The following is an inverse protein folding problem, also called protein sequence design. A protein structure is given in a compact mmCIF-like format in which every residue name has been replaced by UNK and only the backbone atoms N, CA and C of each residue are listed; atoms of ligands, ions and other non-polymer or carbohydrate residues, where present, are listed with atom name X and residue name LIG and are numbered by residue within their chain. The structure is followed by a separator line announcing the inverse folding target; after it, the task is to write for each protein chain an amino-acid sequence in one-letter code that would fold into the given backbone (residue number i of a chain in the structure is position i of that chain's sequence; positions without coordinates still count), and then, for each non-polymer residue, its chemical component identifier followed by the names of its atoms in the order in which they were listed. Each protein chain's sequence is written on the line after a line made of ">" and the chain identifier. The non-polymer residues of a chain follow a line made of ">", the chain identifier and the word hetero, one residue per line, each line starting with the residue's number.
data_IF_355266666044
#
_entry.id   IF_355266666044
#
_cell.length_a   1.000
_cell.length_b   1.000
_cell.length_c   1.000
_cell.angle_alpha   90.00
_cell.angle_beta   90.00
_cell.angle_gamma   90.00
#
_symmetry.space_group_name_H-M   'P 1'
#
loop_
_entity.id
_entity.type
_entity.pdbx_description
1 polymer ?
#
# COMPACT_ATOMS: atom_id res chain seq x y z
N UNK A 1 -5.58 6.12 -10.79
CA UNK A 1 -6.42 5.88 -9.45
C UNK A 1 -6.12 6.80 -8.32
N UNK A 2 -6.90 6.58 -7.33
CA UNK A 2 -7.61 7.77 -6.11
C UNK A 2 -6.28 7.77 -5.30
N UNK A 3 -5.70 6.24 -4.62
CA UNK A 3 -4.50 6.53 -4.27
C UNK A 3 -3.34 7.38 -4.44
N UNK A 4 -3.10 7.18 -5.50
CA UNK A 4 -1.53 7.91 -6.06
C UNK A 4 -1.85 9.04 -6.12
N UNK A 5 -2.98 10.02 -6.51
CA UNK A 5 -3.77 11.28 -6.88
C UNK A 5 -2.80 11.47 -5.30
N UNK A 6 -3.69 11.04 -4.03
CA UNK A 6 -3.40 11.25 -3.08
C UNK A 6 -2.20 11.51 -2.41
N UNK A 7 -1.26 10.53 -2.43
CA UNK A 7 0.10 10.15 -2.41
C UNK A 7 0.66 11.64 -3.22
N UNK A 8 0.46 12.05 -4.48
CA UNK A 8 1.41 12.94 -5.11
C UNK A 8 0.87 13.70 -4.80
N UNK A 9 -0.21 14.17 -4.01
CA UNK A 9 -0.87 15.45 -3.93
C UNK A 9 -0.31 16.10 -2.64
N UNK A 10 0.22 15.52 -1.71
CA UNK A 10 0.45 14.98 -0.37
C UNK A 10 2.58 14.94 -0.65
N UNK A 11 2.86 14.78 -1.61
CA UNK A 11 4.34 14.44 -1.78
C UNK A 11 4.95 13.69 -1.21
N UNK A 12 4.18 12.38 -1.18
CA UNK A 12 4.74 11.19 0.06
C UNK A 12 5.32 10.20 -1.06
N UNK A 13 6.34 10.16 -1.33
CA UNK A 13 6.86 8.81 -1.92
C UNK A 13 6.94 7.43 -1.97
N UNK A 14 6.80 6.96 -2.79
CA UNK A 14 6.12 5.89 -2.78
C UNK A 14 6.73 4.73 -3.85
N UNK A 15 6.69 3.22 -3.60
CA UNK A 15 6.98 2.33 -4.92
C UNK A 15 5.82 1.80 -5.24
N UNK A 16 5.15 2.53 -6.68
CA UNK A 16 4.38 1.08 -7.33
C UNK A 16 4.98 -0.05 -8.12
N UNK A 17 4.32 -1.01 -7.68
CA UNK A 17 3.94 -2.70 -8.37
C UNK A 17 3.11 -2.95 -8.73
N UNK A 18 2.76 -3.53 -10.02
CA UNK A 18 2.05 -4.07 -10.50
C UNK A 18 2.11 -5.67 -10.95
N UNK A 19 0.80 -5.92 -10.07
CA UNK A 19 0.99 -7.79 -9.64
C UNK A 19 0.71 -8.20 -11.13
N UNK A 20 -0.24 -7.54 -12.01
CA UNK A 20 -0.39 -8.15 -13.36
C UNK A 20 0.60 -8.27 -13.79
N UNK A 21 1.98 -7.82 -13.47
CA UNK A 21 2.80 -7.96 -14.59
C UNK A 21 4.55 -8.31 -13.88
N UNK A 22 4.19 -8.28 -12.53
CA UNK A 22 5.61 -8.78 -11.57
C UNK A 22 4.62 -9.82 -10.99
N UNK A 23 5.27 -11.12 -11.39
CA UNK A 23 5.11 -12.19 -10.31
C UNK A 23 6.01 -12.26 -8.63
N UNK A 24 6.83 -11.90 -8.96
CA UNK A 24 7.58 -11.47 -7.13
C UNK A 24 6.76 -10.21 -6.39
N UNK A 25 5.65 -9.22 -7.23
CA UNK A 25 4.98 -8.57 -6.43
C UNK A 25 3.87 -9.11 -6.32
N UNK A 26 3.39 -9.80 -7.09
CA UNK A 26 2.06 -10.37 -6.89
C UNK A 26 1.94 -11.71 -5.60
N UNK A 27 3.36 -11.97 -5.22
CA UNK A 27 3.80 -13.02 -4.27
C UNK A 27 3.77 -12.31 -3.72
N UNK A 28 4.95 -11.29 -3.15
CA UNK A 28 5.12 -10.36 -1.76
C UNK A 28 3.47 -9.86 -1.41
N UNK A 29 2.60 -9.45 -2.59
CA UNK A 29 1.54 -9.10 -1.64
C UNK A 29 0.17 -10.13 -1.46
N UNK A 30 0.68 -11.08 -2.11
CA UNK A 30 -0.32 -12.52 -1.23
C UNK A 30 0.21 -12.39 -0.22
N UNK A 31 1.21 -12.53 0.38
CA UNK A 31 1.60 -13.21 1.46
C UNK A 31 1.63 -11.94 2.78
N UNK A 32 1.73 -10.69 2.41
CA UNK A 32 1.34 -8.97 3.03
C UNK A 32 0.04 -9.34 3.32
N UNK A 33 -0.99 -9.41 2.10
CA UNK A 33 -2.54 -9.61 2.50
C UNK A 33 -3.23 -11.32 3.21
N UNK A 34 -2.35 -11.75 3.63
CA UNK A 34 -3.15 -13.00 3.86
C UNK A 34 -4.05 -13.40 2.25
N UNK A 35 -3.70 -14.07 1.58
CA UNK A 35 -4.04 -13.89 0.14
C UNK A 35 -4.67 -13.35 -0.45
N UNK A 36 -5.59 -12.23 0.29
CA UNK A 36 -6.58 -11.29 -0.83
C UNK A 36 -5.44 -10.52 -2.36
N UNK A 37 -6.37 -10.26 -3.05
CA UNK A 37 -5.30 -10.36 -4.53
C UNK A 37 -6.63 -8.76 -4.81
N UNK A 38 -7.38 -8.19 -4.25
CA UNK A 38 -7.78 -7.16 -4.17
C UNK A 38 -6.80 -5.77 -4.73
N UNK A 39 -7.30 -4.99 -5.70
CA UNK A 39 -6.32 -3.68 -5.69
C UNK A 39 -7.42 -2.59 -5.70
N UNK A 40 -7.14 -1.55 -5.18
CA UNK A 40 -5.57 -0.92 -4.90
C UNK A 40 -4.80 -1.93 -2.69
N UNK A 41 -3.74 -1.82 -3.12
CA UNK A 41 -3.09 -2.54 -1.99
C UNK A 41 -2.22 -1.96 -1.15
N UNK A 42 -2.03 -1.48 0.23
CA UNK A 42 -0.49 -0.75 0.31
C UNK A 42 -0.01 -1.28 1.75
N UNK A 43 0.89 -1.21 1.60
CA UNK A 43 1.84 -1.54 2.57
C UNK A 43 2.67 -0.52 3.28
N UNK A 44 2.81 -0.61 4.50
CA UNK A 44 3.21 1.00 4.91
C UNK A 44 4.62 0.13 5.98
N UNK A 45 5.58 0.32 5.84
CA UNK A 45 6.86 0.24 6.56
C UNK A 45 7.60 0.98 7.52
N UNK A 46 6.79 1.05 8.62
CA UNK A 46 7.17 2.42 9.86
C UNK A 46 9.06 1.95 10.22
N UNK A 47 9.36 3.30 10.62
CA UNK A 47 10.51 3.26 11.17
C UNK A 47 11.44 2.20 12.54
N UNK A 48 10.26 1.81 13.24
CA UNK A 48 10.43 0.55 13.84
C UNK A 48 10.52 -0.82 13.12
N UNK A 49 10.31 -0.90 12.25
CA UNK A 49 10.05 -1.81 10.98
C UNK A 49 8.67 -2.61 10.53
N UNK A 50 8.11 -2.55 11.38
CA UNK A 50 6.94 -2.66 11.48
C UNK A 50 6.05 -2.62 10.28
N UNK A 51 5.17 -3.47 9.48
CA UNK A 51 4.37 -2.93 8.80
C UNK A 51 2.85 -2.91 8.97
N UNK A 52 2.26 -2.05 8.25
CA UNK A 52 1.11 -2.10 8.41
C UNK A 52 0.68 -2.30 6.94
N UNK A 53 -1.02 -2.95 6.60
CA UNK A 53 -1.86 -2.94 5.43
C UNK A 53 -2.51 -2.59 5.60
N UNK A 54 -3.13 -1.48 4.39
CA UNK A 54 -4.46 -1.15 4.09
C UNK A 54 -4.95 -2.11 2.78
N UNK A 55 -6.18 -2.96 2.59
CA UNK A 55 -6.94 -3.13 1.57
C UNK A 55 -7.94 -2.14 1.30
N UNK A 56 -7.88 -1.66 -0.10
CA UNK A 56 -8.48 -0.79 -0.83
C UNK A 56 -7.94 0.53 -0.55
N UNK A 57 -8.50 1.78 -0.45
CA UNK A 57 -8.15 3.36 -0.56
C UNK A 57 -9.25 3.18 1.01
N UNK A 58 -8.50 3.49 1.71
CA UNK A 58 -9.21 4.45 3.14
C UNK A 58 -8.43 5.13 3.64
N UNK A 59 -8.52 6.59 3.30
CA UNK A 59 -8.15 7.53 3.50
C UNK A 59 -7.83 8.15 4.79
N UNK A 60 -9.12 7.55 5.90
CA UNK A 60 -8.70 8.21 7.35
C UNK A 60 -8.13 7.16 7.77
N UNK A 61 -7.65 5.55 7.72
CA UNK A 61 -6.91 4.63 7.53
C UNK A 61 -5.17 5.15 7.48
N UNK A 62 -5.17 5.56 6.44
CA UNK A 62 -3.87 5.67 5.79
C UNK A 62 -3.43 7.57 6.51
N UNK A 63 -4.02 7.95 6.52
CA UNK A 63 -3.66 9.10 7.18
C UNK A 63 -3.12 8.66 8.64
N UNK A 64 -3.62 7.88 9.49
CA UNK A 64 -3.83 7.22 11.25
C UNK A 64 -2.47 6.83 11.11
N UNK A 65 -2.02 6.07 9.94
CA UNK A 65 -0.95 5.11 9.94
C UNK A 65 0.37 5.57 9.93
N UNK A 66 0.44 7.05 8.73
CA UNK A 66 1.41 7.58 8.00
C UNK A 66 1.77 8.98 9.19
N UNK A 67 0.76 9.23 10.36
CA UNK A 67 0.86 10.44 10.89
C UNK A 67 0.47 12.17 10.51
N UNK A 68 -1.13 11.97 9.67
CA UNK A 68 -1.24 13.24 9.11
C UNK A 68 -2.31 13.44 9.46
#
# INVERSE_FOLDING_TARGET
>A
MQLKKYLDERSISYTEKVIDQDDAAREEMLADSGGFMGVPFTVITKDDGTKETIIGFDKGKLNQVIGL
#
